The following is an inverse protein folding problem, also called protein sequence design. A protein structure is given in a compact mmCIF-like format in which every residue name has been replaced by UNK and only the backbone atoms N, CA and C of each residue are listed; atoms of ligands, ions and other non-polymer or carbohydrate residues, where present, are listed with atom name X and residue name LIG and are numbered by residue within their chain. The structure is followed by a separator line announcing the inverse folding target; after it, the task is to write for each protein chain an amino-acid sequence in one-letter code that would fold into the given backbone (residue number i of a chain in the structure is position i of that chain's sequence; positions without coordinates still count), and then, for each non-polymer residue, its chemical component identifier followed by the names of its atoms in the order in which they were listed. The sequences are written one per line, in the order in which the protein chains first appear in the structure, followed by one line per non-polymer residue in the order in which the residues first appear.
data_IF_308013235042
#
_entry.id   IF_308013235042
#
_cell.length_a   1.000
_cell.length_b   1.000
_cell.length_c   1.000
_cell.angle_alpha   90.00
_cell.angle_beta   90.00
_cell.angle_gamma   90.00
#
_symmetry.space_group_name_H-M   'P 1'
#
loop_
_entity.id
_entity.type
_entity.pdbx_description
1 polymer ?
#
# COMPACT_ATOMS: atom_id res chain seq x y z
N UNK A 1 33.97 0.35 -12.19
CA UNK A 1 34.27 -0.13 -10.99
C UNK A 1 33.40 -0.67 -9.98
N UNK A 2 32.46 -0.39 -9.12
CA UNK A 2 31.95 -0.74 -7.71
C UNK A 2 30.97 -2.41 -8.22
N UNK A 3 30.40 -2.41 -9.19
CA UNK A 3 30.07 -3.92 -9.51
C UNK A 3 30.81 -4.86 -9.03
N UNK A 4 32.61 -4.62 -9.52
CA UNK A 4 33.23 -6.24 -9.53
C UNK A 4 33.54 -6.14 -7.91
N UNK A 5 33.62 -5.10 -6.74
CA UNK A 5 33.68 -4.98 -5.41
C UNK A 5 32.36 -5.50 -5.07
N UNK A 6 31.32 -5.35 -5.24
CA UNK A 6 30.31 -6.29 -4.83
C UNK A 6 29.95 -7.42 -4.89
N UNK A 7 30.21 -7.84 -6.52
CA UNK A 7 30.47 -9.42 -6.87
C UNK A 7 31.77 -9.70 -5.64
N UNK A 8 33.07 -9.03 -5.45
CA UNK A 8 33.67 -9.93 -4.55
C UNK A 8 33.57 -10.10 -2.91
N UNK A 9 32.09 -9.01 -2.87
CA UNK A 9 31.51 -9.06 -1.60
C UNK A 9 31.48 -10.28 -1.16
N UNK A 10 30.01 -10.24 -2.71
CA UNK A 10 29.28 -11.35 -2.28
C UNK A 10 29.62 -13.04 -2.52
N UNK A 11 30.86 -12.96 -3.03
CA UNK A 11 31.64 -14.45 -2.99
C UNK A 11 32.33 -14.65 -2.34
N UNK A 12 32.70 -13.53 -1.36
CA UNK A 12 33.97 -13.58 -0.90
C UNK A 12 35.12 -13.63 -0.90
N UNK A 13 36.25 -13.28 -0.66
CA UNK A 13 37.38 -12.84 -0.38
C UNK A 13 38.94 -13.53 0.57
N UNK A 14 39.20 -13.96 0.37
CA UNK A 14 40.64 -14.12 0.83
C UNK A 14 41.78 -12.96 1.52
N UNK A 15 42.38 -12.85 2.14
CA UNK A 15 43.55 -12.00 2.29
C UNK A 15 44.74 -12.93 2.79
N UNK A 16 45.80 -13.58 1.77
CA UNK A 16 46.44 -14.36 2.12
C UNK A 16 48.09 -13.15 2.14
N UNK A 17 49.02 -14.34 3.11
CA UNK A 17 50.27 -13.71 3.63
C UNK A 17 51.19 -15.06 2.48
N UNK A 18 52.02 -14.45 2.07
CA UNK A 18 52.75 -15.56 0.92
C UNK A 18 54.33 -15.34 1.73
N UNK A 19 54.70 -16.38 1.80
CA UNK A 19 55.92 -16.20 2.33
C UNK A 19 57.10 -17.12 1.45
N UNK A 20 58.33 -16.69 0.22
CA UNK A 20 59.04 -17.27 -0.25
C UNK A 20 59.68 -16.95 -1.23
N UNK A 21 60.74 -17.60 -1.52
CA UNK A 21 62.18 -16.72 -2.35
C UNK A 21 62.01 -15.81 -3.76
N UNK A 22 61.07 -16.59 -4.38
CA UNK A 22 60.37 -15.82 -5.11
C UNK A 22 58.77 -15.56 -5.48
N UNK A 23 58.62 -14.36 -4.68
CA UNK A 23 57.01 -13.87 -4.56
C UNK A 23 56.68 -13.41 -6.46
N UNK A 24 57.34 -12.66 -7.10
CA UNK A 24 57.22 -12.71 -8.33
C UNK A 24 56.52 -13.97 -9.19
N UNK A 25 57.27 -14.66 -9.25
CA UNK A 25 57.10 -16.15 -9.97
C UNK A 25 55.47 -16.85 -9.40
N UNK A 26 55.81 -16.55 -8.29
CA UNK A 26 54.22 -17.25 -7.60
C UNK A 26 53.21 -16.22 -8.15
N UNK A 27 53.34 -14.95 -8.54
CA UNK A 27 52.17 -13.68 -8.98
C UNK A 27 51.88 -14.23 -10.07
N UNK A 28 53.17 -14.22 -11.09
CA UNK A 28 52.76 -15.15 -12.72
C UNK A 28 52.09 -15.97 -12.59
N UNK A 29 52.68 -17.17 -12.02
CA UNK A 29 51.83 -18.57 -11.71
C UNK A 29 50.58 -18.76 -11.73
N UNK A 30 50.05 -17.82 -10.51
CA UNK A 30 48.86 -17.29 -10.30
C UNK A 30 48.04 -17.02 -11.26
N UNK A 31 48.51 -15.75 -11.53
CA UNK A 31 47.78 -15.35 -13.38
C UNK A 31 47.43 -15.99 -14.24
N UNK A 32 48.55 -16.73 -14.54
CA UNK A 32 48.47 -17.64 -15.64
C UNK A 32 47.66 -19.04 -15.00
N UNK A 33 47.12 -19.64 -13.78
CA UNK A 33 45.92 -20.10 -13.50
C UNK A 33 44.52 -19.73 -13.48
N UNK A 34 44.59 -18.47 -14.24
CA UNK A 34 43.24 -17.11 -14.18
C UNK A 34 42.70 -16.72 -12.88
N UNK A 35 44.08 -17.02 -11.75
CA UNK A 35 43.37 -16.32 -10.55
C UNK A 35 43.41 -15.19 -10.53
N UNK A 36 42.87 -14.08 -10.53
CA UNK A 36 42.52 -12.52 -10.30
C UNK A 36 42.92 -12.00 -8.57
N UNK A 37 44.24 -11.67 -8.38
CA UNK A 37 45.21 -11.34 -7.80
C UNK A 37 44.54 -9.79 -7.38
N UNK A 38 44.17 -8.74 -6.03
CA UNK A 38 44.14 -8.10 -6.24
C UNK A 38 45.09 -7.17 -4.68
N UNK A 39 45.12 -6.00 -4.95
CA UNK A 39 45.70 -5.12 -3.72
C UNK A 39 46.74 -6.08 -3.18
N UNK A 40 47.79 -5.89 -3.62
CA UNK A 40 49.08 -6.51 -3.77
C UNK A 40 49.59 -5.80 -2.72
N UNK A 41 50.40 -6.21 -1.93
CA UNK A 41 51.38 -5.36 -0.83
C UNK A 41 52.48 -5.90 -0.90
N UNK A 42 54.12 -5.71 -0.90
CA UNK A 42 55.01 -6.58 -0.77
C UNK A 42 55.88 -5.76 0.72
N UNK A 43 56.23 -6.56 1.46
CA UNK A 43 56.39 -6.31 2.82
C UNK A 43 58.06 -6.85 3.15
N UNK A 44 58.88 -6.38 1.81
CA UNK A 44 60.35 -6.79 2.12
C UNK A 44 60.54 -7.71 0.86
N UNK A 45 61.83 -8.53 1.14
CA UNK A 45 62.27 -9.08 -0.01
C UNK A 45 61.12 -10.63 -0.30
N UNK A 46 60.81 -11.38 0.49
CA UNK A 46 60.26 -12.68 0.81
C UNK A 46 58.97 -12.68 1.01
N UNK A 47 57.68 -11.46 1.61
CA UNK A 47 56.62 -11.41 1.75
C UNK A 47 55.96 -10.71 1.19
N UNK A 48 54.83 -11.11 0.76
CA UNK A 48 53.73 -10.92 -0.58
C UNK A 48 52.67 -10.60 0.62
N UNK A 49 51.50 -9.60 0.51
CA UNK A 49 49.80 -9.97 0.94
C UNK A 49 49.20 -9.54 -0.15
N UNK A 50 48.44 -10.48 -0.33
CA UNK A 50 47.50 -10.30 -1.92
C UNK A 50 45.96 -10.58 -1.24
N UNK A 51 45.05 -10.06 -2.00
CA UNK A 51 43.75 -10.64 -1.39
C UNK A 51 43.10 -11.69 -3.09
N UNK A 52 42.69 -12.60 -2.74
CA UNK A 52 42.64 -13.47 -3.66
C UNK A 52 40.70 -14.37 -3.21
N UNK A 53 40.01 -14.19 -4.50
CA UNK A 53 38.55 -14.65 -4.46
C UNK A 53 38.70 -16.10 -3.44
N UNK A 54 37.52 -16.28 -3.13
CA UNK A 54 37.13 -17.60 -2.21
C UNK A 54 37.98 -19.09 -3.18
N UNK A 55 37.02 -19.26 -4.37
CA UNK A 55 37.05 -20.06 -4.74
C UNK A 55 38.81 -20.00 -5.79
N UNK A 56 39.55 -18.72 -5.83
CA UNK A 56 40.51 -18.80 -6.53
C UNK A 56 41.61 -19.26 -5.78
N UNK A 57 41.77 -19.32 -4.29
CA UNK A 57 42.34 -20.28 -3.11
C UNK A 57 42.93 -21.14 -3.58
N UNK A 58 41.47 -22.16 -3.87
CA UNK A 58 41.75 -23.71 -4.22
C UNK A 58 42.75 -23.82 -5.47
N UNK A 59 42.55 -23.00 -6.54
CA UNK A 59 43.37 -23.62 -7.15
C UNK A 59 45.04 -22.37 -7.22
N UNK A 60 45.35 -21.90 -6.16
CA UNK A 60 46.45 -21.80 -5.28
C UNK A 60 47.39 -22.82 -4.85
N UNK A 61 46.60 -24.05 -4.39
CA UNK A 61 47.76 -24.79 -4.04
C UNK A 61 48.34 -25.57 -4.49
N UNK A 62 48.31 -26.04 -6.13
CA UNK A 62 49.69 -26.63 -6.93
C UNK A 62 50.62 -25.39 -6.87
N UNK A 63 50.38 -24.15 -6.91
CA UNK A 63 51.28 -23.02 -7.45
C UNK A 63 52.09 -23.18 -6.63
N UNK A 64 51.80 -22.86 -5.43
CA UNK A 64 52.26 -22.84 -3.63
C UNK A 64 53.53 -23.96 -3.77
N UNK A 65 52.59 -25.05 -3.90
CA UNK A 65 54.08 -26.20 -4.18
C UNK A 65 55.19 -26.24 -5.29
N UNK A 66 54.75 -25.58 -6.19
CA UNK A 66 55.62 -25.08 -7.93
C UNK A 66 56.68 -23.99 -7.69
N UNK A 67 56.37 -23.48 -6.92
CA UNK A 67 57.21 -21.49 -6.51
C UNK A 67 57.84 -22.24 -5.14
N UNK A 68 57.90 -22.98 -4.58
CA UNK A 68 58.60 -23.11 -3.01
C UNK A 68 57.90 -22.23 -2.09
N UNK A 69 56.83 -21.32 -1.95
CA UNK A 69 56.20 -19.97 -1.74
C UNK A 69 55.15 -21.10 -0.73
N UNK A 70 54.86 -20.45 0.51
CA UNK A 70 53.77 -20.63 1.42
C UNK A 70 53.23 -19.57 1.53
N UNK A 71 51.68 -20.33 1.56
CA UNK A 71 50.81 -19.37 1.63
C UNK A 71 49.72 -19.08 3.27
N UNK A 72 49.95 -18.49 4.28
CA UNK A 72 49.16 -18.34 4.73
C UNK A 72 47.56 -17.20 4.81
N UNK A 73 46.76 -18.46 5.41
CA UNK A 73 45.18 -17.35 5.23
C UNK A 73 45.13 -16.09 6.61
N UNK A 74 45.38 -14.94 6.27
CA UNK A 74 45.31 -13.93 7.66
C UNK A 74 44.06 -13.84 8.04
N UNK A 75 43.00 -13.41 6.87
CA UNK A 75 41.72 -12.82 6.86
C UNK A 75 40.74 -13.43 5.85
N UNK A 76 39.94 -13.78 6.39
CA UNK A 76 38.17 -14.65 5.55
C UNK A 76 36.97 -13.69 5.64
N UNK A 77 37.22 -13.04 4.38
CA UNK A 77 36.02 -12.02 4.20
C UNK A 77 35.15 -12.33 3.62
N UNK A 78 33.87 -11.74 3.87
CA UNK A 78 32.59 -12.30 2.87
C UNK A 78 31.46 -12.79 3.15
N UNK A 79 30.30 -12.57 2.80
CA UNK A 79 29.12 -13.31 2.71
C UNK A 79 28.83 -15.02 3.04
N UNK A 80 29.69 -15.55 2.13
CA UNK A 80 29.94 -16.80 1.43
C UNK A 80 30.26 -17.08 3.04
N UNK A 81 31.01 -17.23 4.13
CA UNK A 81 31.91 -17.31 4.95
C UNK A 81 30.53 -17.17 6.38
N UNK A 82 29.72 -16.08 6.22
CA UNK A 82 28.80 -16.14 7.33
C UNK A 82 27.61 -16.64 7.18
N UNK A 83 27.21 -16.60 5.69
CA UNK A 83 25.63 -17.69 5.41
C UNK A 83 25.88 -19.25 5.39
N UNK A 84 27.26 -19.55 5.60
CA UNK A 84 27.36 -20.76 5.75
C UNK A 84 27.28 -21.67 7.11
N UNK A 85 27.25 -20.69 8.37
CA UNK A 85 26.61 -20.56 9.20
C UNK A 85 25.34 -21.09 9.73
N UNK A 86 24.65 -20.28 8.73
CA UNK A 86 22.97 -19.98 8.96
C UNK A 86 22.79 -20.86 8.27
N UNK A 87 22.90 -21.31 6.90
CA UNK A 87 22.61 -22.19 6.04
C UNK A 87 22.50 -23.67 7.00
N UNK A 88 23.50 -23.32 8.05
CA UNK A 88 23.41 -25.26 9.22
C UNK A 88 22.29 -25.51 9.75
N UNK A 89 21.14 -24.50 9.95
CA UNK A 89 20.20 -24.09 10.96
C UNK A 89 18.67 -24.14 10.01
N UNK A 90 18.55 -25.22 9.73
CA UNK A 90 17.48 -25.19 8.43
C UNK A 90 16.11 -24.64 9.29
N UNK A 91 15.65 -24.33 10.94
CA UNK A 91 15.07 -23.74 11.46
C UNK A 91 14.53 -22.50 11.58
N UNK A 92 16.05 -21.83 11.14
CA UNK A 92 16.20 -20.50 10.72
C UNK A 92 15.29 -20.14 9.64
N UNK A 93 15.59 -21.07 8.77
CA UNK A 93 15.01 -20.72 6.83
C UNK A 93 13.80 -20.59 6.88
N UNK A 94 13.20 -21.91 7.92
CA UNK A 94 12.01 -22.23 7.59
C UNK A 94 11.15 -21.45 8.49
N UNK A 95 11.78 -20.65 9.42
CA UNK A 95 11.14 -19.16 10.30
C UNK A 95 11.28 -18.46 9.06
N UNK A 96 12.38 -18.19 8.11
CA UNK A 96 12.17 -16.67 7.50
C UNK A 96 10.89 -17.17 6.58
N UNK A 97 10.65 -18.48 5.92
CA UNK A 97 10.07 -19.04 5.34
C UNK A 97 8.37 -18.78 5.35
N UNK A 98 8.39 -19.02 7.05
CA UNK A 98 6.91 -18.86 7.26
C UNK A 98 6.26 -17.68 8.10
N UNK A 99 7.37 -16.96 8.13
CA UNK A 99 7.20 -15.22 8.89
C UNK A 99 7.00 -14.68 7.10
N UNK A 100 7.57 -14.78 5.83
CA UNK A 100 7.03 -14.10 5.11
C UNK A 100 5.67 -14.83 4.74
N UNK A 101 5.46 -16.15 4.53
CA UNK A 101 4.22 -16.51 4.00
C UNK A 101 3.10 -15.76 5.08
N UNK A 102 3.28 -15.57 6.45
CA UNK A 102 2.16 -15.33 7.18
C UNK A 102 2.34 -13.51 7.23
N UNK A 103 2.89 -12.99 6.88
CA UNK A 103 3.15 -11.86 6.50
C UNK A 103 2.23 -11.46 5.14
N UNK A 104 2.47 -12.54 4.06
CA UNK A 104 1.97 -12.12 2.61
C UNK A 104 0.21 -12.43 2.96
N UNK A 105 -0.14 -13.60 4.05
CA UNK A 105 -1.39 -13.89 4.09
C UNK A 105 -2.11 -12.83 4.61
N UNK A 106 -1.70 -12.02 5.94
CA UNK A 106 -2.07 -10.85 6.41
C UNK A 106 -2.20 -9.80 6.03
N UNK A 107 -1.41 -9.43 4.68
CA UNK A 107 -1.59 -8.41 3.72
C UNK A 107 -2.81 -8.54 2.85
N UNK A 108 -3.40 -9.70 2.82
CA UNK A 108 -4.33 -9.79 1.95
C UNK A 108 -5.79 -9.34 2.18
N UNK A 109 -6.23 -9.49 3.83
CA UNK A 109 -6.89 -8.37 4.98
C UNK A 109 -6.64 -7.64 4.71
N UNK A 110 -8.39 -7.12 5.28
CA UNK A 110 -8.76 -5.50 5.50
C UNK A 110 -9.00 -5.97 6.70
N UNK A 111 -7.90 -4.68 7.51
CA UNK A 111 -7.71 -4.31 9.15
C UNK A 111 -8.90 -3.37 9.73
N UNK A 112 -8.64 -2.38 8.83
CA UNK A 112 -9.61 -0.89 9.22
C UNK A 112 -10.66 -1.10 8.02
N UNK A 113 -11.35 -0.02 8.71
CA UNK A 113 -12.65 0.05 8.27
C UNK A 113 -12.55 1.67 8.52
N UNK A 114 -12.21 2.38 7.52
CA UNK A 114 -12.44 4.10 7.57
C UNK A 114 -13.39 4.10 6.55
N UNK A 115 -14.46 4.82 7.67
CA UNK A 115 -15.93 5.68 6.93
C UNK A 115 -15.63 7.22 7.17
N UNK A 116 -15.73 7.78 5.65
CA UNK A 116 -16.41 9.29 5.27
C UNK A 116 -17.29 9.85 4.85
N UNK A 117 -17.98 11.36 5.38
CA UNK A 117 -18.71 11.54 4.79
C UNK A 117 -20.36 11.67 5.16
N UNK A 118 -20.02 10.76 5.90
CA UNK A 118 -21.34 10.95 6.97
C UNK A 118 -21.70 12.04 8.28
N UNK A 119 -23.04 12.18 7.77
CA UNK A 119 -23.47 13.68 8.37
C UNK A 119 -24.81 13.40 9.21
N UNK A 120 -26.06 13.01 8.65
CA UNK A 120 -26.78 12.41 9.19
C UNK A 120 -27.41 10.84 9.66
N UNK A 121 -26.32 10.21 9.28
CA UNK A 121 -26.36 8.67 9.20
C UNK A 121 -25.61 8.79 10.87
N UNK A 122 -26.29 7.82 11.99
CA UNK A 122 -25.73 7.49 12.97
C UNK A 122 -24.57 6.30 12.02
N UNK A 123 -22.62 6.80 12.19
CA UNK A 123 -21.82 6.29 12.85
C UNK A 123 -21.91 4.80 13.13
N UNK A 124 -22.41 3.78 13.83
CA UNK A 124 -22.40 2.87 14.78
C UNK A 124 -23.78 2.00 14.11
N UNK A 125 -24.22 2.68 13.27
CA UNK A 125 -25.58 2.17 12.57
C UNK A 125 -24.87 1.69 11.22
N UNK A 126 -24.42 2.68 10.80
CA UNK A 126 -23.82 2.38 9.13
C UNK A 126 -22.52 1.12 9.16
N UNK A 127 -21.93 1.74 10.49
CA UNK A 127 -21.34 0.36 10.34
C UNK A 127 -21.46 -1.32 10.88
N UNK A 128 -22.31 -1.28 11.26
CA UNK A 128 -23.42 -2.88 10.91
C UNK A 128 -23.63 -3.08 9.84
N UNK A 129 -24.26 -2.12 9.16
CA UNK A 129 -25.02 -1.89 7.67
C UNK A 129 -23.32 -2.62 6.84
N UNK A 130 -22.47 -2.08 6.58
CA UNK A 130 -21.24 -2.11 5.83
C UNK A 130 -21.22 -3.73 6.44
N UNK A 131 -21.05 -4.39 7.94
CA UNK A 131 -20.70 -5.72 8.14
C UNK A 131 -21.20 -6.84 7.45
N UNK A 132 -23.29 -6.11 7.09
CA UNK A 132 -24.05 -6.99 6.78
C UNK A 132 -23.39 -6.89 5.33
N UNK A 133 -23.13 -6.41 4.09
CA UNK A 133 -22.39 -5.97 3.09
C UNK A 133 -21.03 -6.89 3.38
N UNK A 134 -20.31 -6.96 4.33
CA UNK A 134 -19.06 -8.20 3.68
C UNK A 134 -18.33 -6.83 3.98
N UNK A 135 -18.20 -6.04 4.36
CA UNK A 135 -17.12 -4.73 4.53
C UNK A 135 -16.70 -4.53 5.96
N UNK A 136 -15.64 -5.59 6.76
CA UNK A 136 -15.64 -5.60 7.98
C UNK A 136 -14.25 -5.65 8.07
N UNK A 137 -13.89 -5.71 9.27
CA UNK A 137 -12.26 -5.73 9.89
C UNK A 137 -12.16 -7.39 9.30
N UNK A 138 -11.16 -8.09 9.02
CA UNK A 138 -11.02 -9.77 8.83
C UNK A 138 -11.54 -10.30 7.65
N UNK A 139 -12.13 -9.05 6.70
CA UNK A 139 -12.44 -9.36 5.56
C UNK A 139 -11.42 -9.58 4.21
N UNK A 140 -11.08 -10.68 3.40
CA UNK A 140 -10.32 -10.65 2.91
C UNK A 140 -10.62 -9.90 1.36
N UNK A 141 -9.56 -9.20 1.33
CA UNK A 141 -9.40 -8.39 -0.01
C UNK A 141 -9.96 -8.73 -1.57
N UNK A 142 -9.96 -10.13 -1.74
CA UNK A 142 -10.27 -11.23 -2.75
C UNK A 142 -11.99 -11.20 -2.79
N UNK A 143 -12.55 -11.31 -1.74
CA UNK A 143 -13.83 -11.61 -1.44
C UNK A 143 -14.79 -10.19 -1.58
N UNK A 144 -14.32 -9.29 -1.51
CA UNK A 144 -14.53 -7.84 -1.84
C UNK A 144 -14.88 -7.05 -3.18
N UNK A 145 -16.36 -7.67 -3.61
CA UNK A 145 -16.57 -6.90 -4.55
C UNK A 145 -17.12 -5.54 -4.84
N UNK A 146 -16.13 -4.49 -4.98
CA UNK A 146 -16.99 -3.45 -4.80
C UNK A 146 -17.78 -2.68 -5.66
N UNK A 147 -18.25 -2.99 -6.67
CA UNK A 147 -19.44 -3.06 -7.53
C UNK A 147 -20.49 -3.41 -6.61
N UNK A 148 -20.89 -5.00 -6.66
CA UNK A 148 -21.53 -5.37 -5.55
C UNK A 148 -22.11 -4.79 -4.28
N UNK A 149 -20.83 -4.47 -3.52
CA UNK A 149 -21.11 -3.78 -2.49
C UNK A 149 -21.74 -2.17 -2.77
N UNK A 150 -20.92 -1.31 -3.67
CA UNK A 150 -21.73 -0.17 -3.50
C UNK A 150 -23.23 -0.36 -4.08
N UNK A 151 -23.68 -0.87 -4.89
CA UNK A 151 -24.69 -0.73 -5.34
C UNK A 151 -26.09 -1.55 -3.98
N UNK A 152 -25.23 -2.72 -3.56
CA UNK A 152 -25.78 -2.81 -2.30
C UNK A 152 -26.20 -2.23 -0.94
N UNK A 153 -25.63 -0.91 -0.83
CA UNK A 153 -25.54 0.02 0.38
C UNK A 153 -26.45 1.36 -0.48
N UNK A 154 -26.43 1.27 -1.75
CA UNK A 154 -27.37 2.31 -2.03
C UNK A 154 -28.76 1.81 -2.04
N UNK A 155 -28.67 0.49 -2.42
CA UNK A 155 -30.06 -0.19 -1.71
C UNK A 155 -30.70 0.11 -0.64
N UNK A 156 -29.83 -0.65 0.67
CA UNK A 156 -30.41 -0.41 1.95
C UNK A 156 -30.32 0.82 2.37
N UNK A 157 -29.63 2.14 2.30
CA UNK A 157 -29.57 3.06 3.03
C UNK A 157 -30.14 3.97 1.80
N UNK A 158 -31.77 4.54 1.67
CA UNK A 158 -32.19 5.22 0.80
C UNK A 158 -32.11 7.01 0.95
N UNK A 159 -30.78 6.79 2.03
CA UNK A 159 -30.43 8.27 2.35
C UNK A 159 -29.15 8.80 1.64
N UNK A 160 -28.72 7.81 1.20
CA UNK A 160 -27.22 7.63 0.47
C UNK A 160 -27.40 7.95 -0.91
N UNK A 161 -26.78 8.99 -1.68
CA UNK A 161 -26.83 9.74 -2.91
C UNK A 161 -25.94 8.57 -3.41
N UNK A 162 -24.56 8.94 -3.22
CA UNK A 162 -23.61 7.89 -3.75
C UNK A 162 -22.88 7.51 -2.65
N UNK A 163 -22.10 6.46 -3.21
CA UNK A 163 -20.99 5.45 -2.23
C UNK A 163 -20.18 4.64 -2.74
N UNK A 164 -18.60 5.08 -2.17
CA UNK A 164 -17.37 4.54 -2.87
C UNK A 164 -16.61 3.85 -2.14
N UNK A 165 -16.24 2.59 -2.57
CA UNK A 165 -14.77 1.22 -1.40
C UNK A 165 -14.10 1.42 -2.31
N UNK A 166 -12.98 2.29 -1.43
CA UNK A 166 -11.65 2.16 -1.93
C UNK A 166 -10.90 1.37 -1.03
N UNK A 167 -9.97 0.29 -1.71
CA UNK A 167 -8.77 -0.61 -0.39
C UNK A 167 -7.71 0.05 -1.15
N UNK A 168 -6.98 0.87 0.34
CA UNK A 168 -6.06 1.30 -0.06
C UNK A 168 -4.81 0.23 1.48
N UNK A 169 -4.34 -0.41 0.57
CA UNK A 169 -3.37 -2.00 1.38
C UNK A 169 -4.34 -2.44 2.15
N UNK A 170 -3.79 -2.49 3.42
CA UNK A 170 -4.91 -3.15 4.60
C UNK A 170 -5.81 -2.16 5.24
N UNK A 171 -6.32 -0.83 4.65
CA UNK A 171 -7.21 0.13 5.08
C UNK A 171 -8.56 -0.12 3.85
N UNK A 172 -9.80 -0.18 4.48
CA UNK A 172 -10.98 0.02 3.45
C UNK A 172 -11.39 1.40 3.83
N UNK A 173 -11.64 2.40 2.59
CA UNK A 173 -12.23 3.60 3.04
C UNK A 173 -13.46 3.24 2.51
N UNK A 174 -14.29 3.94 2.65
CA UNK A 174 -16.11 4.02 2.32
C UNK A 174 -16.13 5.69 2.31
N UNK A 175 -16.48 5.76 1.26
CA UNK A 175 -17.12 7.57 1.13
C UNK A 175 -18.18 7.52 0.63
N UNK A 176 -18.89 8.30 1.77
CA UNK A 176 -20.72 8.05 1.15
C UNK A 176 -20.57 9.64 1.73
N UNK A 177 -21.77 10.07 0.62
CA UNK A 177 -22.43 11.55 0.15
C UNK A 177 -23.94 11.20 -0.09
N UNK A 178 -24.31 11.73 1.42
CA UNK A 178 -25.63 12.00 1.41
C UNK A 178 -26.44 12.69 0.86
N UNK A 179 -27.84 12.66 0.77
CA UNK A 179 -28.37 13.13 -0.34
C UNK A 179 -29.38 14.78 1.02
N UNK A 180 -29.21 15.76 0.25
CA UNK A 180 -30.06 16.73 1.17
C UNK A 180 -31.77 16.61 0.09
N UNK A 181 -31.72 15.93 1.73
CA UNK A 181 -33.57 15.87 1.71
C UNK A 181 -34.38 17.24 1.28
N UNK A 182 -34.66 18.27 0.50
CA UNK A 182 -35.38 19.31 0.73
C UNK A 182 -36.38 19.38 1.68
N UNK A 183 -36.22 20.47 2.97
CA UNK A 183 -37.05 20.95 3.51
C UNK A 183 -38.67 20.48 3.64
N UNK A 184 -38.92 19.83 4.19
CA UNK A 184 -40.20 18.73 4.51
C UNK A 184 -41.02 19.95 3.60
N UNK A 185 -41.76 19.62 2.10
CA UNK A 185 -43.16 20.52 2.14
C UNK A 185 -43.89 19.97 2.94
N UNK A 186 -44.64 20.19 3.34
CA UNK A 186 -45.71 20.12 4.39
C UNK A 186 -46.73 19.48 3.85
N UNK A 187 -46.69 17.94 4.27
CA UNK A 187 -47.62 17.11 3.34
C UNK A 187 -48.92 16.92 3.90
N UNK A 188 -50.09 17.86 3.21
CA UNK A 188 -51.16 18.22 3.40
C UNK A 188 -51.61 19.17 2.79
N UNK A 189 -53.27 19.41 2.62
CA UNK A 189 -54.25 20.41 1.65
C UNK A 189 -53.50 21.54 2.27
N UNK A 190 -52.74 22.51 2.09
CA UNK A 190 -52.27 24.08 2.14
C UNK A 190 -52.86 25.07 1.64
N UNK A 191 -53.34 25.92 2.07
CA UNK A 191 -53.81 27.61 1.81
C UNK A 191 -51.90 28.00 1.56
N UNK A 192 -52.08 28.58 -0.28
CA UNK A 192 -50.94 29.84 -0.32
C UNK A 192 -51.35 31.17 0.28
N UNK A 193 -50.82 31.63 0.85
CA UNK A 193 -51.19 33.18 1.79
C UNK A 193 -50.15 34.40 1.18
N UNK A 194 -50.60 35.24 0.40
CA UNK A 194 -49.50 36.60 0.03
C UNK A 194 -48.23 36.72 1.27
N UNK A 195 -47.51 36.68 1.06
CA UNK A 195 -46.27 37.21 1.66
C UNK A 195 -45.90 38.83 2.01
N UNK A 196 -46.72 39.47 1.25
CA UNK A 196 -46.35 40.83 0.92
C UNK A 196 -47.56 41.55 0.16
N UNK A 197 -47.55 42.75 0.05
CA UNK A 197 -48.74 43.48 -0.21
C UNK A 197 -48.04 42.97 -1.85
N UNK A 198 -49.63 43.48 -2.89
CA UNK A 198 -49.28 43.44 -4.23
C UNK A 198 -50.41 43.70 -4.98
N UNK A 199 -50.05 43.59 -6.48
CA UNK A 199 -51.12 43.58 -7.20
C UNK A 199 -51.00 42.41 -7.83
N UNK A 200 -51.89 41.24 -8.45
CA UNK A 200 -52.31 39.92 -8.86
C UNK A 200 -52.35 40.21 -10.55
N UNK A 201 -51.28 40.44 -10.70
CA UNK A 201 -50.53 40.60 -12.85
C UNK A 201 -51.49 39.42 -13.53
N UNK A 202 -51.13 37.70 -12.97
CA UNK A 202 -51.66 36.82 -13.58
C UNK A 202 -51.57 35.69 -12.55
N UNK A 203 -52.73 35.08 -12.71
CA UNK A 203 -52.61 33.89 -11.94
C UNK A 203 -53.03 32.49 -12.85
N UNK A 204 -52.44 31.36 -12.73
CA UNK A 204 -52.80 30.29 -12.82
C UNK A 204 -52.19 29.14 -11.88
N UNK A 205 -53.71 28.49 -11.37
CA UNK A 205 -53.60 27.29 -10.46
C UNK A 205 -53.56 25.79 -11.39
N UNK A 206 -52.54 25.11 -11.38
CA UNK A 206 -52.55 24.04 -11.00
C UNK A 206 -53.18 22.66 -10.51
N UNK A 207 -53.19 22.98 -9.22
CA UNK A 207 -54.36 21.81 -7.98
C UNK A 207 -54.53 23.41 -7.07
N UNK A 208 -56.01 22.93 -6.65
CA UNK A 208 -56.49 23.89 -5.69
C UNK A 208 -57.31 24.59 -6.84
N UNK A 209 -58.05 26.06 -5.69
CA UNK A 209 -59.33 26.92 -5.87
C UNK A 209 -58.53 27.83 -5.73
N UNK A 210 -58.90 28.73 -6.93
CA UNK A 210 -58.00 30.60 -6.71
C UNK A 210 -59.10 31.42 -6.01
N UNK A 211 -58.72 31.91 -4.96
CA UNK A 211 -59.39 32.68 -3.93
C UNK A 211 -59.59 34.08 -4.66
N UNK A 212 -58.28 34.66 -5.39
CA UNK A 212 -58.09 36.06 -6.23
C UNK A 212 -58.49 36.23 -7.97
N UNK A 213 -58.28 37.46 -8.25
CA UNK A 213 -58.55 37.33 -9.47
C UNK A 213 -57.67 38.26 -10.19
N UNK A 214 -57.37 37.94 -11.41
CA UNK A 214 -56.09 39.13 -12.39
C UNK A 214 -56.51 40.36 -11.89
N UNK A 215 -56.19 41.28 -11.61
CA UNK A 215 -56.05 42.91 -10.93
C UNK A 215 -56.47 43.20 -9.92
N UNK A 216 -56.58 41.67 -8.76
CA UNK A 216 -56.34 42.20 -7.52
C UNK A 216 -55.33 42.73 -6.76
N UNK A 217 -55.75 43.41 -5.62
CA UNK A 217 -55.00 44.08 -4.96
C UNK A 217 -55.05 43.11 -3.27
N UNK A 218 -53.94 42.59 -2.90
CA UNK A 218 -53.57 41.74 -2.14
C UNK A 218 -52.89 42.35 -1.35
N UNK A 219 -52.96 42.08 0.39
CA UNK A 219 -52.41 42.80 1.43
C UNK A 219 -51.43 41.37 1.82
N UNK A 220 -50.39 41.53 2.60
CA UNK A 220 -49.63 40.32 3.79
C UNK A 220 -50.48 39.75 4.66
N UNK A 221 -50.58 38.50 3.94
CA UNK A 221 -52.13 37.51 4.81
C UNK A 221 -52.76 36.94 4.06
N UNK A 222 -53.19 37.92 3.15
CA UNK A 222 -54.42 37.37 2.07
C UNK A 222 -54.16 36.10 1.53
N UNK A 223 -55.46 35.29 1.28
CA UNK A 223 -55.89 33.97 0.77
C UNK A 223 -55.70 34.02 -0.74
N UNK A 224 -54.15 33.35 -1.06
CA UNK A 224 -54.41 33.72 -2.54
C UNK A 224 -55.11 32.43 -3.45
N UNK A 225 -54.75 31.09 -3.09
CA UNK A 225 -55.16 29.74 -2.86
C UNK A 225 -55.60 28.86 -2.14
N UNK A 226 -56.95 28.51 -2.24
CA UNK A 226 -57.60 27.57 -0.99
C UNK A 226 -57.18 26.15 -2.17
N UNK A 227 -57.29 25.65 -0.64
CA UNK A 227 -56.67 24.00 -0.70
C UNK A 227 -58.06 22.97 -0.79
N UNK A 228 -59.17 23.71 0.04
CA UNK A 228 -60.53 23.07 -0.03
C UNK A 228 -61.50 23.84 -0.98
N UNK A 229 -62.51 23.02 -1.57
CA UNK A 229 -63.96 24.06 -2.51
C UNK A 229 -64.12 24.92 -1.62
N UNK A 230 -64.94 25.61 -2.77
CA UNK A 230 -65.51 26.79 -2.22
C UNK A 230 -66.86 25.97 -2.13
N UNK A 231 -67.65 26.61 -0.61
CA UNK A 231 -68.74 26.35 -0.32
C UNK A 231 -69.93 26.71 -0.92
#
# INVERSE_FOLDING_TARGET
MLIQRIWFFLRGYLVILVKGPHPEQFLNAAIGQGVRLWDIQRFGPDWLLCKVGAQGFKKLRPVFRKTRCQGRIKQRIGLTFGLRRITKRPVLFLGIVVCLAVGYILSGFVWFVEVEGLQQIEPDSFRTTLEGVGVRAGARREDLDRQAIENELLKQETLIAWVSLKVKGTVAVVQVVEKELPETIPQGVVNIIAAKDGLIQKILVLKGYAAVTEGDTVHKGDLLISANPPA
#
